data_IF_849709158350
#
_entry.id   IF_849709158350
#
_cell.length_a   1.000
_cell.length_b   1.000
_cell.length_c   1.000
_cell.angle_alpha   90.00
_cell.angle_beta   90.00
_cell.angle_gamma   90.00
#
_symmetry.space_group_name_H-M   'P 1'
#
loop_
_entity.id
_entity.type
_entity.pdbx_description
1 polymer ?
#
# COMPACT_ATOMS: atom_id res chain seq x y z
N UNK A 1 47.24 6.80 -18.20
CA UNK A 1 45.87 7.01 -19.07
C UNK A 1 45.65 5.72 -19.43
N UNK A 2 45.02 4.79 -19.16
CA UNK A 2 44.58 3.14 -20.03
C UNK A 2 44.12 3.79 -21.33
N UNK A 3 45.24 3.27 -22.86
CA UNK A 3 45.21 3.33 -23.82
C UNK A 3 43.49 2.89 -24.52
N UNK A 4 42.68 2.71 -23.49
CA UNK A 4 41.36 1.68 -24.33
C UNK A 4 40.34 3.13 -23.97
N UNK A 5 40.54 3.90 -22.84
CA UNK A 5 39.74 4.90 -22.38
C UNK A 5 38.93 5.63 -23.45
N UNK A 6 37.82 5.30 -23.95
CA UNK A 6 36.85 5.79 -24.71
C UNK A 6 36.78 5.58 -26.18
N UNK A 7 37.19 4.24 -26.45
CA UNK A 7 37.41 3.44 -27.61
C UNK A 7 35.96 2.19 -26.95
N UNK A 8 35.41 2.28 -28.38
CA UNK A 8 33.91 1.28 -27.66
C UNK A 8 34.49 -0.47 -27.79
N UNK A 9 34.05 -0.82 -27.07
CA UNK A 9 34.29 -2.58 -26.84
C UNK A 9 33.98 -3.33 -27.92
N UNK A 10 34.69 -4.13 -28.40
CA UNK A 10 34.68 -5.32 -29.06
C UNK A 10 32.93 -6.16 -28.98
N UNK A 11 32.38 -5.95 -27.90
CA UNK A 11 30.80 -6.64 -27.22
C UNK A 11 29.73 -5.37 -27.29
N UNK A 12 30.04 -4.50 -28.58
CA UNK A 12 29.04 -3.65 -28.88
C UNK A 12 27.55 -4.16 -29.05
N UNK A 13 26.63 -3.64 -28.40
CA UNK A 13 25.24 -4.53 -28.87
C UNK A 13 24.68 -3.75 -30.27
N UNK A 14 23.96 -4.36 -31.29
CA UNK A 14 23.62 -4.08 -32.24
C UNK A 14 22.47 -3.04 -32.24
N UNK A 15 23.04 -2.04 -32.43
CA UNK A 15 22.08 -0.72 -32.48
C UNK A 15 20.78 -0.92 -33.39
N UNK A 16 20.43 -1.74 -34.36
CA UNK A 16 19.04 -2.09 -34.97
C UNK A 16 18.45 -3.04 -34.27
N UNK A 17 18.91 -4.18 -33.72
CA UNK A 17 18.57 -5.14 -33.02
C UNK A 17 17.71 -4.23 -31.64
N UNK A 18 18.81 -3.72 -31.08
CA UNK A 18 18.33 -2.49 -29.90
C UNK A 18 16.50 -1.61 -30.30
N UNK A 19 17.12 -0.96 -31.34
CA UNK A 19 15.99 -0.24 -32.04
C UNK A 19 14.63 -0.78 -32.41
N UNK A 20 14.79 -2.14 -33.01
CA UNK A 20 13.65 -3.37 -32.87
C UNK A 20 13.19 -3.30 -32.06
N UNK A 21 13.77 -3.96 -30.84
CA UNK A 21 12.78 -4.15 -29.62
C UNK A 21 12.89 -2.88 -28.69
N UNK A 22 12.89 -1.77 -28.83
CA UNK A 22 12.35 -0.58 -28.43
C UNK A 22 10.66 -0.57 -29.04
N UNK A 23 11.11 -0.20 -30.37
CA UNK A 23 9.67 -0.80 -30.89
C UNK A 23 8.77 -1.47 -30.35
N UNK A 24 9.12 -2.77 -31.03
CA UNK A 24 8.24 -3.77 -29.89
C UNK A 24 7.70 -3.42 -28.65
N UNK A 25 8.80 -2.73 -27.71
CA UNK A 25 8.35 -1.89 -25.87
C UNK A 25 7.25 -1.76 -26.64
N UNK A 26 7.35 -0.65 -27.34
CA UNK A 26 6.55 0.60 -27.35
C UNK A 26 5.36 0.52 -27.56
N UNK A 27 5.05 -0.25 -28.52
CA UNK A 27 4.01 -0.91 -29.30
C UNK A 27 2.94 -1.91 -28.86
N UNK A 28 3.51 -2.49 -28.56
CA UNK A 28 3.00 -4.03 -27.50
C UNK A 28 3.20 -4.41 -26.15
N UNK A 29 4.17 -3.61 -25.19
CA UNK A 29 4.51 -4.14 -24.26
C UNK A 29 4.28 -2.88 -23.35
N UNK A 30 3.60 -1.19 -23.23
CA UNK A 30 4.15 -0.46 -23.11
C UNK A 30 4.35 -0.04 -21.92
N UNK A 31 3.97 -0.78 -20.72
CA UNK A 31 3.67 -0.35 -18.91
C UNK A 31 4.57 -1.85 -18.57
N UNK A 32 5.18 -2.80 -18.98
CA UNK A 32 6.22 -3.35 -19.09
C UNK A 32 7.29 -2.82 -18.05
N UNK A 33 7.37 -3.65 -17.02
CA UNK A 33 8.85 -3.61 -16.50
C UNK A 33 9.92 -4.33 -17.51
N UNK A 34 11.10 -3.47 -16.57
CA UNK A 34 12.63 -3.95 -18.18
C UNK A 34 12.44 -5.72 -17.63
N UNK A 35 11.87 -6.19 -16.98
CA UNK A 35 12.17 -7.44 -16.51
C UNK A 35 11.18 -8.36 -17.87
N UNK A 36 10.03 -7.99 -17.33
CA UNK A 36 9.25 -8.83 -18.01
C UNK A 36 9.49 -8.51 -19.18
N UNK A 37 9.60 -7.18 -19.98
CA UNK A 37 9.79 -6.85 -21.59
C UNK A 37 11.17 -7.79 -21.94
N UNK A 38 11.97 -7.63 -21.04
CA UNK A 38 13.30 -8.86 -21.93
C UNK A 38 12.72 -10.42 -21.50
N UNK A 39 11.94 -10.65 -20.83
CA UNK A 39 11.61 -12.12 -21.31
C UNK A 39 10.68 -12.25 -22.13
N UNK A 40 9.93 -11.15 -22.06
CA UNK A 40 8.88 -11.64 -23.78
C UNK A 40 9.70 -11.29 -24.94
N UNK A 41 10.87 -10.39 -24.69
CA UNK A 41 11.53 -10.29 -25.93
C UNK A 41 12.46 -11.51 -26.62
N UNK A 42 12.87 -12.16 -25.18
CA UNK A 42 13.32 -13.22 -25.52
C UNK A 42 12.89 -14.39 -25.96
N UNK A 43 11.66 -14.47 -24.95
CA UNK A 43 10.79 -16.10 -25.75
C UNK A 43 9.98 -15.59 -26.91
N UNK A 44 10.02 -14.33 -27.63
CA UNK A 44 8.81 -14.23 -28.48
C UNK A 44 9.44 -13.97 -29.81
N UNK A 45 10.58 -12.49 -29.53
CA UNK A 45 11.46 -12.06 -30.79
C UNK A 45 12.50 -12.38 -30.67
N UNK A 46 13.06 -13.64 -30.26
CA UNK A 46 14.96 -14.00 -29.94
C UNK A 46 16.03 -12.88 -29.67
N UNK A 47 15.25 -12.09 -28.92
CA UNK A 47 16.08 -10.71 -28.63
C UNK A 47 17.79 -11.47 -27.81
N UNK A 48 18.75 -11.49 -28.05
CA UNK A 48 19.85 -11.86 -27.71
C UNK A 48 20.95 -11.28 -26.74
N UNK A 49 20.51 -10.13 -26.61
CA UNK A 49 21.25 -9.34 -25.30
C UNK A 49 20.31 -9.20 -23.68
N UNK A 50 21.38 -8.63 -23.12
CA UNK A 50 21.21 -9.36 -21.37
C UNK A 50 19.98 -8.24 -20.93
N UNK A 51 19.25 -8.45 -20.24
CA UNK A 51 18.80 -7.93 -19.55
C UNK A 51 19.30 -5.90 -18.93
N UNK A 52 20.14 -6.18 -18.64
CA UNK A 52 20.81 -4.74 -18.14
C UNK A 52 21.23 -3.99 -19.75
N UNK A 53 21.55 -4.37 -20.68
CA UNK A 53 21.65 -4.01 -22.24
C UNK A 53 20.47 -3.30 -22.39
N UNK A 54 19.05 -4.10 -22.06
CA UNK A 54 18.16 -3.40 -22.44
C UNK A 54 17.34 -2.12 -21.37
N UNK A 55 18.01 -2.64 -20.04
CA UNK A 55 17.57 -1.49 -19.31
C UNK A 55 18.13 -0.43 -19.66
N UNK A 56 19.33 -0.14 -20.17
CA UNK A 56 20.26 1.23 -20.82
C UNK A 56 19.78 1.76 -22.14
N UNK A 57 19.12 1.05 -22.65
CA UNK A 57 18.57 0.95 -24.22
C UNK A 57 17.20 1.88 -23.79
N UNK A 58 16.24 1.00 -22.67
CA UNK A 58 14.78 1.50 -22.35
C UNK A 58 15.29 3.26 -21.93
N UNK A 59 16.42 3.59 -21.21
CA UNK A 59 16.54 4.48 -20.08
C UNK A 59 17.16 5.56 -21.27
N UNK A 60 18.13 5.46 -22.21
CA UNK A 60 18.94 6.12 -23.05
C UNK A 60 17.47 6.54 -24.15
N UNK A 61 16.73 5.98 -24.44
CA UNK A 61 15.37 5.92 -25.43
C UNK A 61 13.72 6.71 -24.74
N UNK A 62 14.48 6.73 -23.14
CA UNK A 62 13.52 7.74 -22.50
C UNK A 62 11.85 7.10 -21.92
N UNK A 63 11.70 5.51 -22.27
CA UNK A 63 11.07 4.86 -22.17
C UNK A 63 10.70 4.58 -20.44
N UNK A 64 12.28 4.44 -19.91
CA UNK A 64 12.62 3.75 -18.62
C UNK A 64 12.81 4.63 -17.73
N UNK A 65 12.16 5.45 -16.71
CA UNK A 65 13.19 5.85 -15.33
C UNK A 65 13.26 5.21 -14.31
N UNK A 66 14.66 4.80 -13.90
CA UNK A 66 14.90 4.41 -13.01
C UNK A 66 14.42 5.29 -11.59
N UNK A 67 13.29 4.41 -10.68
CA UNK A 67 13.09 4.42 -9.36
C UNK A 67 14.27 5.57 -8.87
N UNK A 68 14.29 6.55 -8.32
CA UNK A 68 15.02 7.34 -7.12
C UNK A 68 14.79 6.39 -6.01
N UNK A 69 15.25 5.91 -5.26
CA UNK A 69 15.16 5.12 -4.23
C UNK A 69 14.73 5.71 -3.16
N UNK A 70 13.18 5.55 -2.72
CA UNK A 70 12.68 6.56 -1.33
C UNK A 70 13.70 6.78 -0.60
N UNK A 71 14.12 8.23 -0.45
CA UNK A 71 14.97 8.50 1.53
C UNK A 71 14.43 6.94 2.29
N UNK A 72 15.62 6.92 2.83
CA UNK A 72 15.13 5.60 3.89
C UNK A 72 14.76 6.36 5.11
N UNK A 73 13.24 6.42 5.46
CA UNK A 73 12.94 7.34 6.45
C UNK A 73 12.67 6.31 7.66
N UNK A 74 13.59 6.86 8.32
CA UNK A 74 13.93 5.70 10.22
C UNK A 74 12.70 5.96 10.47
N UNK A 75 11.85 4.98 10.17
CA UNK A 75 10.30 5.16 11.31
C UNK A 75 11.30 4.65 12.94
N UNK A 76 11.00 5.24 13.81
CA UNK A 76 11.33 4.48 15.02
C UNK A 76 9.83 3.81 15.08
N UNK A 77 10.19 2.57 15.90
CA UNK A 77 9.61 1.52 15.99
C UNK A 77 9.02 1.65 17.17
N UNK A 78 7.77 1.96 17.48
CA UNK A 78 6.86 2.37 18.99
C UNK A 78 7.15 0.59 19.86
N UNK A 79 7.38 0.37 21.08
CA UNK A 79 7.29 -0.42 21.65
C UNK A 79 5.74 -1.16 21.58
N UNK A 80 5.27 -2.85 21.70
CA UNK A 80 4.18 -2.66 21.51
C UNK A 80 3.84 -2.76 23.23
N UNK A 81 2.62 -2.97 23.26
CA UNK A 81 2.10 -2.92 25.21
C UNK A 81 2.58 -4.28 25.77
N UNK A 82 2.94 -3.80 26.75
CA UNK A 82 3.20 -5.23 27.59
C UNK A 82 1.75 -6.39 27.87
N UNK A 83 0.82 -5.90 28.25
CA UNK A 83 -0.13 -6.90 28.43
C UNK A 83 -1.00 -6.94 27.17
N UNK A 84 -1.86 -7.93 26.87
CA UNK A 84 -2.89 -8.14 26.23
C UNK A 84 -4.34 -7.27 26.84
N UNK A 85 -4.55 -6.68 25.85
CA UNK A 85 -6.11 -5.59 26.01
C UNK A 85 -5.60 -4.47 26.36
N UNK A 86 -4.41 -3.85 26.98
CA UNK A 86 -3.97 -3.02 26.99
C UNK A 86 -4.12 -1.87 26.09
N UNK A 87 -3.92 -2.23 25.01
CA UNK A 87 -4.18 -1.37 23.64
C UNK A 87 -4.49 -2.06 22.27
N UNK A 88 -6.06 -2.17 21.77
CA UNK A 88 -6.65 -2.23 20.89
C UNK A 88 -6.52 -1.27 19.91
N UNK A 89 -5.97 -1.71 18.28
CA UNK A 89 -5.97 -1.04 16.94
C UNK A 89 -7.03 -1.34 16.48
N UNK A 90 -7.86 -0.69 15.83
CA UNK A 90 -9.09 -0.64 15.41
C UNK A 90 -9.26 -0.05 13.66
N UNK A 91 -9.45 -0.76 13.01
CA UNK A 91 -9.51 -0.14 11.71
C UNK A 91 -10.54 -1.23 10.52
N UNK A 92 -10.57 -0.50 9.42
CA UNK A 92 -11.24 -0.64 8.14
C UNK A 92 -10.86 -0.51 7.24
N UNK A 93 -11.08 -1.73 6.34
CA UNK A 93 -10.31 -2.26 5.19
C UNK A 93 -11.46 -2.32 3.64
N UNK A 94 -12.40 -1.38 3.54
CA UNK A 94 -12.88 -1.41 2.18
C UNK A 94 -11.67 -1.66 1.23
N UNK A 95 -12.17 -3.23 0.44
CA UNK A 95 -12.09 -3.38 -0.90
C UNK A 95 -12.81 -4.37 -1.11
N UNK A 96 -12.04 -4.74 -2.60
CA UNK A 96 -12.72 -6.13 -2.98
C UNK A 96 -12.74 -7.21 -3.14
N UNK A 97 -13.16 -7.64 -1.88
CA UNK A 97 -12.19 -8.92 -1.38
C UNK A 97 -12.94 -10.07 -1.72
N UNK A 98 -13.79 -10.02 -2.07
CA UNK A 98 -14.63 -11.68 -2.94
C UNK A 98 -14.07 -11.63 -4.46
N UNK A 99 -13.69 -9.97 -5.06
CA UNK A 99 -13.48 -10.62 -6.40
C UNK A 99 -14.79 -10.21 -7.35
N UNK A 100 -14.72 -10.83 -8.35
CA UNK A 100 -16.20 -11.03 -9.35
C UNK A 100 -17.35 -11.84 -8.43
N UNK A 101 -16.76 -12.51 -6.90
CA UNK A 101 -17.87 -13.19 -6.89
C UNK A 101 -18.71 -12.87 -5.15
N UNK A 102 -18.73 -11.67 -5.33
CA UNK A 102 -19.18 -10.81 -4.46
C UNK A 102 -19.32 -9.73 -4.52
N UNK A 103 -20.03 -8.82 -3.70
CA UNK A 103 -20.14 -7.23 -3.52
C UNK A 103 -19.11 -5.96 -2.70
N UNK A 104 -18.67 -5.44 -3.28
CA UNK A 104 -17.76 -4.46 -2.44
C UNK A 104 -17.45 -4.43 -1.59
N UNK A 105 -17.29 -4.35 -0.29
CA UNK A 105 -17.36 -4.60 1.08
C UNK A 105 -16.46 -4.17 1.72
N UNK A 106 -16.48 -3.83 3.25
CA UNK A 106 -15.34 -3.53 4.08
C UNK A 106 -15.64 -4.17 5.01
N UNK A 107 -13.53 -4.66 5.99
CA UNK A 107 -13.32 -5.61 6.32
C UNK A 107 -13.35 -5.02 7.75
N UNK A 108 -14.54 -4.96 9.10
CA UNK A 108 -13.70 -4.62 10.40
C UNK A 108 -12.80 -5.36 11.03
N UNK A 109 -11.64 -4.62 11.25
CA UNK A 109 -10.39 -5.55 12.30
C UNK A 109 -10.41 -4.70 13.21
N UNK A 110 -10.25 -5.78 14.49
CA UNK A 110 -9.71 -5.46 15.72
C UNK A 110 -8.01 -6.52 16.13
N UNK A 111 -7.75 -5.69 16.38
CA UNK A 111 -5.98 -6.25 16.52
C UNK A 111 -5.65 -5.87 18.32
N UNK A 112 -5.20 -6.84 19.01
CA UNK A 112 -4.25 -6.61 20.20
C UNK A 112 -3.13 -6.20 20.19
N UNK A 113 -2.33 -4.84 19.77
CA UNK A 113 -0.98 -4.50 20.28
C UNK A 113 -0.12 -5.45 20.84
N UNK A 114 -0.13 -5.87 22.17
CA UNK A 114 0.39 -6.56 22.69
C UNK A 114 1.04 -7.67 22.49
N UNK A 115 -0.15 -8.80 21.61
CA UNK A 115 0.18 -9.93 21.29
C UNK A 115 0.17 -10.21 19.20
N UNK A 116 -0.27 -8.77 18.86
CA UNK A 116 -0.69 -8.81 17.98
C UNK A 116 -1.83 -10.00 17.12
N UNK A 117 -2.31 -10.50 18.02
CA UNK A 117 -3.90 -11.07 17.46
C UNK A 117 -4.71 -10.46 17.29
N UNK A 118 -5.40 -11.28 16.11
CA UNK A 118 -6.65 -10.48 15.70
C UNK A 118 -8.10 -11.57 16.53
N UNK A 119 -8.73 -9.97 17.09
CA UNK A 119 -9.72 -10.40 18.25
C UNK A 119 -11.29 -9.88 17.49
N UNK A 120 -11.14 -9.43 16.57
CA UNK A 120 -12.30 -9.81 15.94
C UNK A 120 -11.95 -9.19 14.07
N UNK A 121 -12.86 -10.05 13.69
CA UNK A 121 -13.09 -10.12 12.08
C UNK A 121 -14.40 -10.26 11.71
N UNK A 122 -15.03 -8.86 10.68
CA UNK A 122 -16.28 -9.34 10.38
C UNK A 122 -16.51 -8.14 9.05
N UNK A 123 -16.93 -9.03 8.00
CA UNK A 123 -17.28 -8.62 6.93
C UNK A 123 -18.44 -7.49 6.52
N UNK A 124 -18.02 -6.05 6.32
CA UNK A 124 -20.31 -5.37 6.47
C UNK A 124 -19.81 -4.57 5.19
N UNK A 125 -21.44 -4.39 4.78
CA UNK A 125 -21.38 -2.91 3.43
C UNK A 125 -20.41 -2.50 3.33
N UNK A 126 -20.58 -1.68 4.43
CA UNK A 126 -19.99 -0.68 4.61
C UNK A 126 -19.31 -0.10 6.31
N UNK A 127 -18.60 0.81 6.08
CA UNK A 127 -17.97 1.26 7.16
C UNK A 127 -19.04 2.25 8.09
N UNK A 128 -19.44 1.84 9.58
CA UNK A 128 -20.36 2.92 9.84
C UNK A 128 -20.44 2.98 11.44
N UNK A 129 -20.63 3.64 11.98
CA UNK A 129 -20.63 4.18 13.39
C UNK A 129 -21.26 2.87 14.38
N UNK A 130 -22.40 2.41 14.12
CA UNK A 130 -22.97 1.23 14.54
C UNK A 130 -22.23 -0.09 13.80
N UNK A 131 -21.74 -0.20 12.79
CA UNK A 131 -21.07 -1.39 12.59
C UNK A 131 -19.58 -1.59 13.48
N UNK A 132 -19.10 -0.93 14.29
CA UNK A 132 -18.14 -0.62 14.71
C UNK A 132 -18.82 -0.78 16.27
N UNK A 133 -19.84 -0.12 16.69
CA UNK A 133 -20.01 -0.58 18.05
C UNK A 133 -20.91 -1.56 18.21
N UNK A 134 -21.18 -2.46 17.44
CA UNK A 134 -21.38 -4.07 17.35
C UNK A 134 -20.35 -4.66 17.39
N UNK A 135 -19.10 -4.09 17.08
CA UNK A 135 -17.71 -5.31 17.07
C UNK A 135 -17.32 -5.07 18.33
N UNK A 136 -17.57 -3.50 18.79
CA UNK A 136 -17.09 -3.41 19.92
C UNK A 136 -17.49 -4.34 21.32
N UNK A 137 -19.00 -4.20 21.01
CA UNK A 137 -19.74 -5.05 22.01
C UNK A 137 -19.08 -6.86 21.86
N UNK A 138 -19.42 -7.25 20.76
CA UNK A 138 -18.96 -8.61 20.00
C UNK A 138 -17.49 -8.59 20.88
N UNK A 139 -16.34 -8.12 21.07
CA UNK A 139 -14.68 -8.18 21.48
C UNK A 139 -15.15 -8.16 22.97
N UNK A 140 -16.16 -6.70 23.66
CA UNK A 140 -15.77 -6.86 24.99
C UNK A 140 -16.70 -8.16 25.37
N UNK A 141 -17.16 -8.94 24.86
CA UNK A 141 -17.95 -9.95 25.06
C UNK A 141 -17.09 -11.03 25.51
N UNK A 142 -16.58 -11.08 24.51
CA UNK A 142 -15.16 -12.48 24.39
C UNK A 142 -14.01 -12.30 25.43
N UNK A 143 -13.30 -10.91 25.06
CA UNK A 143 -12.08 -10.38 25.96
C UNK A 143 -12.19 -9.56 26.67
N UNK A 144 -13.34 -9.14 27.27
CA UNK A 144 -13.31 -7.93 28.84
C UNK A 144 -13.36 -6.69 28.21
N UNK A 145 -13.21 -5.79 28.63
CA UNK A 145 -13.33 -3.98 28.56
C UNK A 145 -11.36 -3.85 28.08
N UNK A 146 -10.85 -3.10 27.07
CA UNK A 146 -9.91 -2.93 26.32
C UNK A 146 -9.63 -1.44 27.32
N UNK A 147 -8.32 -1.43 27.69
CA UNK A 147 -8.08 -0.19 28.38
C UNK A 147 -7.49 0.90 27.41
N UNK A 148 -7.25 0.59 26.84
CA UNK A 148 -7.70 1.94 25.42
C UNK A 148 -7.60 1.42 24.37
N UNK A 149 -8.11 2.05 23.26
CA UNK A 149 -8.71 1.96 21.22
C UNK A 149 -7.21 2.91 20.67
N UNK A 150 -7.05 2.58 19.26
CA UNK A 150 -6.03 3.38 18.43
C UNK A 150 -6.84 3.13 17.44
N UNK A 151 -7.26 4.23 16.64
CA UNK A 151 -7.92 4.27 15.26
C UNK A 151 -7.24 5.47 14.67
N UNK A 152 -7.55 5.32 12.99
CA UNK A 152 -6.78 6.63 12.59
C UNK A 152 -7.91 7.56 12.61
N UNK A 153 -7.88 8.70 11.90
CA UNK A 153 -8.31 9.51 11.94
C UNK A 153 -9.75 9.94 11.23
N UNK A 154 -10.29 8.76 10.90
CA UNK A 154 -11.81 8.26 9.89
C UNK A 154 -12.96 9.41 10.78
N UNK A 155 -13.78 9.49 10.05
CA UNK A 155 -14.78 10.71 10.59
C UNK A 155 -15.62 9.91 11.69
N UNK A 156 -15.64 8.51 11.83
CA UNK A 156 -16.55 7.33 13.12
C UNK A 156 -15.91 7.71 13.83
N UNK A 157 -14.43 7.89 14.34
CA UNK A 157 -13.90 8.13 15.46
C UNK A 157 -13.45 9.54 15.78
N UNK A 158 -13.67 10.04 15.02
CA UNK A 158 -12.61 11.64 15.41
C UNK A 158 -13.71 12.86 14.25
N UNK A 159 -13.73 14.24 15.19
CA UNK A 159 -14.48 15.11 14.85
C UNK A 159 -13.17 16.01 14.00
N UNK A 160 -13.06 15.78 12.38
CA UNK A 160 -11.71 16.90 11.73
C UNK A 160 -12.83 18.20 11.81
N UNK A 161 -12.22 19.23 12.69
CA UNK A 161 -13.16 20.16 12.58
C UNK A 161 -12.16 21.34 11.77
N UNK A 162 -12.65 20.94 10.10
CA UNK A 162 -11.77 22.30 9.34
C UNK A 162 -12.87 23.46 8.93
N UNK A 163 -14.25 23.73 9.66
CA UNK A 163 -14.57 24.70 9.91
C UNK A 163 -15.04 25.32 11.11
N UNK A 164 -14.38 26.32 11.73
CA UNK A 164 -14.44 27.23 12.68
C UNK A 164 -15.91 28.15 12.15
N UNK A 165 -17.06 27.75 12.25
CA UNK A 165 -18.37 28.48 11.74
C UNK A 165 -19.20 28.03 12.10
N UNK A 166 -19.86 26.90 13.09
CA UNK A 166 -20.79 26.49 13.72
C UNK A 166 -20.62 25.76 14.76
N UNK A 167 -20.61 25.57 15.92
CA UNK A 167 -20.21 24.70 17.05
C UNK A 167 -21.69 25.16 17.41
N UNK A 168 -22.39 23.99 17.33
CA UNK A 168 -23.27 23.18 18.20
C UNK A 168 -22.78 22.97 19.73
N UNK A 169 -23.54 22.92 21.19
CA UNK A 169 -22.75 22.86 22.03
C UNK A 169 -22.17 21.69 22.56
N UNK A 170 -23.02 20.57 22.19
CA UNK A 170 -22.16 19.46 21.55
C UNK A 170 -20.57 18.72 21.25
N UNK A 171 -20.21 20.03 20.47
CA UNK A 171 -18.41 20.05 19.74
C UNK A 171 -17.52 20.24 20.96
N UNK A 172 -17.98 20.64 22.07
CA UNK A 172 -17.24 21.11 23.19
C UNK A 172 -15.57 20.36 23.48
N UNK A 173 -15.77 19.03 23.22
CA UNK A 173 -15.57 17.91 23.93
C UNK A 173 -14.96 17.35 22.40
N UNK A 174 -15.12 17.91 21.15
CA UNK A 174 -14.52 16.94 20.20
C UNK A 174 -14.82 15.65 19.81
N UNK A 175 -15.43 14.94 20.72
CA UNK A 175 -16.24 13.51 20.24
C UNK A 175 -17.10 13.07 19.34
N UNK A 176 -16.69 11.96 19.09
CA UNK A 176 -17.82 11.48 17.97
C UNK A 176 -18.47 10.66 18.54
N UNK A 177 -20.16 10.37 18.27
CA UNK A 177 -20.75 9.32 18.91
C UNK A 177 -20.10 7.90 19.58
N UNK A 178 -19.37 7.42 18.76
CA UNK A 178 -18.26 6.06 18.86
C UNK A 178 -17.80 6.77 19.75
N UNK A 179 -16.78 7.80 19.85
CA UNK A 179 -15.98 8.30 21.17
C UNK A 179 -16.70 8.45 22.54
N UNK A 180 -18.33 8.77 22.14
CA UNK A 180 -18.83 9.33 23.99
C UNK A 180 -19.43 7.99 24.24
N UNK A 181 -19.14 7.02 23.42
CA UNK A 181 -19.81 5.66 23.60
C UNK A 181 -19.00 4.79 24.56
N UNK A 182 -17.37 4.90 23.96
CA UNK A 182 -16.44 4.23 24.40
C UNK A 182 -15.69 4.87 25.64
#
# INVERSE_FOLDING_TARGET
>A
IHKLRGLAGNHQADEKVLDQALGIIKNTYPDFSVTLAHEKLVQHHAFPYSRETLRLAMIEAGIWRVKQQPKIVIHQIRERRSHEGELVQIDGSPFDWFESRGDYCSLLVFIDDATGKLKYLQFVPHETTNGYLLGMKSYIEANGKPKSLYSDRHGIFRINSRHKGSASVSDELGLTQFGRTM
#
